data_IF_225970881484
#
_entry.id   IF_225970881484
#
_cell.length_a   1.000
_cell.length_b   1.000
_cell.length_c   1.000
_cell.angle_alpha   90.00
_cell.angle_beta   90.00
_cell.angle_gamma   90.00
#
_symmetry.space_group_name_H-M   'P 1'
#
loop_
_entity.id
_entity.type
_entity.pdbx_description
1 polymer ?
#
# COMPACT_ATOMS: atom_id res chain seq x y z
N UNK A 1 14.69 0.19 9.21
CA UNK A 1 13.58 -0.62 8.24
C UNK A 1 13.74 0.09 6.93
N UNK A 2 13.83 -0.87 5.85
CA UNK A 2 14.16 -0.83 4.24
C UNK A 2 12.58 -0.67 4.01
N UNK A 3 12.12 -0.18 2.93
CA UNK A 3 10.85 -0.36 2.26
C UNK A 3 10.54 -1.29 1.91
N UNK A 4 11.09 -2.08 1.57
CA UNK A 4 11.06 -3.80 1.21
C UNK A 4 10.51 -4.23 2.49
N UNK A 5 11.40 -3.84 3.83
CA UNK A 5 11.23 -4.97 4.86
C UNK A 5 9.75 -4.07 5.68
N UNK A 6 9.30 -3.24 5.29
CA UNK A 6 7.90 -2.10 5.56
C UNK A 6 6.93 -2.78 4.99
N UNK A 7 6.90 -3.28 3.58
CA UNK A 7 5.62 -3.62 2.77
C UNK A 7 5.66 -5.40 3.30
N UNK A 8 7.09 -6.20 3.74
CA UNK A 8 6.68 -7.56 4.10
C UNK A 8 5.75 -7.96 5.28
N UNK A 9 6.21 -6.41 6.63
CA UNK A 9 5.77 -6.38 8.27
C UNK A 9 4.43 -6.25 7.63
N UNK A 10 3.86 -5.17 6.36
CA UNK A 10 2.50 -4.96 6.43
C UNK A 10 1.74 -6.10 5.68
N UNK A 11 2.07 -6.55 4.71
CA UNK A 11 1.65 -7.56 3.81
C UNK A 11 1.53 -8.74 4.88
N UNK A 12 2.62 -8.98 6.11
CA UNK A 12 1.94 -10.55 7.05
C UNK A 12 1.01 -9.76 7.84
N UNK A 13 1.21 -8.96 8.26
CA UNK A 13 0.37 -8.48 9.79
C UNK A 13 -0.50 -6.99 9.25
N UNK A 14 -1.14 -7.53 7.95
CA UNK A 14 -1.87 -6.43 7.47
C UNK A 14 -3.57 -5.81 8.09
N UNK A 15 -4.10 -7.13 9.17
CA UNK A 15 -5.23 -6.71 10.33
C UNK A 15 -4.98 -6.05 11.19
N UNK A 16 -3.27 -5.90 12.15
CA UNK A 16 -2.86 -5.30 13.02
C UNK A 16 -2.06 -3.86 12.59
N UNK A 17 -1.79 -3.62 11.79
CA UNK A 17 -1.19 -2.51 11.25
C UNK A 17 -2.63 -1.43 11.01
N UNK A 18 -2.34 -0.50 11.17
CA UNK A 18 -2.97 1.06 11.09
C UNK A 18 -3.08 1.38 10.03
N UNK A 19 -4.49 2.21 9.39
CA UNK A 19 -4.60 2.61 8.30
C UNK A 19 -3.68 3.43 7.38
N UNK A 20 -3.48 4.58 8.73
CA UNK A 20 -2.08 5.58 8.23
C UNK A 20 -0.77 4.57 7.77
N UNK A 21 0.17 3.83 8.60
CA UNK A 21 0.86 3.21 8.22
C UNK A 21 0.77 2.77 6.87
N UNK A 22 -0.37 1.47 7.04
CA UNK A 22 -0.23 1.07 5.11
C UNK A 22 -0.05 2.11 4.49
N UNK A 23 -1.11 3.41 4.10
CA UNK A 23 -1.13 4.56 3.25
C UNK A 23 0.36 4.53 2.84
N UNK A 24 0.64 5.04 4.24
CA UNK A 24 2.21 5.66 4.45
C UNK A 24 3.12 4.45 3.21
N UNK A 25 3.34 3.56 3.64
CA UNK A 25 4.14 2.53 2.67
C UNK A 25 3.54 2.16 2.31
N UNK A 26 2.46 2.29 1.01
CA UNK A 26 1.73 2.51 -0.03
C UNK A 26 1.97 3.61 -0.82
N UNK A 27 2.32 4.66 -0.69
CA UNK A 27 2.79 6.01 -1.02
C UNK A 27 4.19 5.96 -1.18
N UNK A 28 4.99 5.12 -0.50
CA UNK A 28 6.28 5.56 -0.67
C UNK A 28 6.58 4.04 -2.00
N UNK A 29 6.23 2.96 -2.00
CA UNK A 29 6.18 2.13 -3.03
C UNK A 29 5.48 2.92 -4.54
N UNK A 30 4.21 3.70 -4.47
CA UNK A 30 4.05 4.66 -5.77
C UNK A 30 4.82 5.12 -6.27
N UNK A 31 5.65 5.78 -5.20
CA UNK A 31 7.31 6.64 -6.34
C UNK A 31 7.71 5.67 -6.92
N UNK A 32 7.84 4.36 -6.87
CA UNK A 32 8.83 3.84 -7.24
C UNK A 32 8.21 3.02 -8.61
N UNK A 33 6.88 3.37 -8.93
CA UNK A 33 6.29 2.91 -10.21
C UNK A 33 6.95 3.85 -11.16
N UNK A 34 6.98 3.18 -12.64
CA UNK A 34 7.63 4.09 -13.36
C UNK A 34 7.36 4.90 -14.32
N UNK A 35 5.47 4.51 -14.46
CA UNK A 35 4.14 5.51 -14.91
C UNK A 35 3.96 6.29 -14.04
N UNK A 36 3.61 7.55 -14.85
CA UNK A 36 2.46 8.45 -14.19
C UNK A 36 0.88 7.90 -13.80
N UNK A 37 0.46 7.44 -15.04
CA UNK A 37 -0.78 6.62 -15.09
C UNK A 37 -1.13 5.22 -13.76
N UNK A 38 -0.19 5.03 -13.57
CA UNK A 38 0.01 3.67 -12.31
C UNK A 38 -0.17 4.36 -11.08
N UNK A 39 0.23 5.91 -10.65
CA UNK A 39 0.78 6.67 -9.94
C UNK A 39 -0.18 7.11 -9.47
N UNK A 40 -1.10 8.02 -10.41
CA UNK A 40 -2.36 8.48 -10.15
C UNK A 40 -3.08 7.74 -10.09
N UNK A 41 -3.49 6.24 -10.46
CA UNK A 41 -4.28 5.14 -9.90
C UNK A 41 -3.95 4.72 -8.63
N UNK A 42 -2.95 4.21 -8.41
CA UNK A 42 -2.61 3.95 -6.79
C UNK A 42 -2.81 5.51 -5.65
N UNK A 43 -2.39 6.51 -5.84
CA UNK A 43 -2.99 8.01 -5.16
C UNK A 43 -4.80 8.13 -5.37
N UNK A 44 -5.05 7.84 -6.32
CA UNK A 44 -6.88 7.81 -6.37
C UNK A 44 -7.13 6.81 -5.23
N UNK A 45 -6.10 5.56 -4.92
CA UNK A 45 -6.77 4.75 -4.50
C UNK A 45 -6.97 4.99 -2.77
N UNK A 46 -5.48 5.67 -2.30
CA UNK A 46 -5.28 5.71 -1.49
C UNK A 46 -6.15 6.96 -0.57
N UNK A 47 -6.54 8.34 -1.51
CA UNK A 47 -7.48 9.09 -1.46
C UNK A 47 -8.90 8.36 -1.19
N UNK A 48 -9.43 7.36 -1.99
CA UNK A 48 -10.50 6.94 -1.33
C UNK A 48 -10.81 6.17 0.09
N UNK A 49 -9.45 5.36 0.30
CA UNK A 49 -9.30 5.22 1.35
C UNK A 49 -9.43 5.77 3.03
N UNK A 50 -8.75 6.96 2.67
CA UNK A 50 -8.87 8.33 3.67
C UNK A 50 -9.99 9.02 3.43
N UNK A 51 -10.82 8.95 2.57
CA UNK A 51 -12.07 9.42 2.29
C UNK A 51 -13.56 8.30 3.06
N UNK A 52 -12.91 7.29 3.17
CA UNK A 52 -13.87 6.28 3.20
C UNK A 52 -14.22 6.00 4.88
N UNK A 53 -15.26 5.31 5.60
CA UNK A 53 -15.47 5.20 6.76
C UNK A 53 -14.87 4.09 7.45
N UNK A 54 -14.64 4.65 8.46
CA UNK A 54 -13.12 4.13 9.45
C UNK A 54 -13.80 2.26 9.72
N UNK A 55 -15.00 1.65 9.56
CA UNK A 55 -15.36 0.34 9.47
C UNK A 55 -14.71 -0.39 7.92
N UNK A 56 -14.81 0.48 6.51
CA UNK A 56 -14.54 -0.13 5.55
C UNK A 56 -12.57 0.53 4.97
N UNK A 57 -12.13 1.04 5.90
CA UNK A 57 -10.75 1.51 5.62
C UNK A 57 -9.65 0.06 4.96
N UNK A 58 -10.02 -0.34 6.52
CA UNK A 58 -9.44 -1.67 6.71
C UNK A 58 -9.70 -2.58 5.59
N UNK A 59 -10.66 -2.94 5.25
CA UNK A 59 -11.29 -3.83 3.93
C UNK A 59 -10.88 -3.27 3.07
N UNK A 60 -10.85 -1.83 2.65
CA UNK A 60 -9.98 -1.43 1.14
C UNK A 60 -8.52 -1.29 1.21
N UNK A 61 -7.95 -1.53 2.53
CA UNK A 61 -6.08 -1.71 2.54
C UNK A 61 -6.39 -3.00 2.07
N UNK A 62 -7.02 -4.09 2.46
CA UNK A 62 -6.89 -5.24 2.01
C UNK A 62 -6.76 -5.57 0.50
N UNK A 63 -7.84 -4.66 -0.19
CA UNK A 63 -8.10 -4.84 -1.64
C UNK A 63 -6.40 -4.42 -2.25
N UNK A 64 -5.47 -3.20 -1.48
CA UNK A 64 -3.97 -3.19 -2.04
C UNK A 64 -2.92 -3.66 -1.82
N UNK A 65 -3.48 -5.02 -0.95
CA UNK A 65 -1.96 -5.92 -0.58
C UNK A 65 -1.44 -6.58 -1.82
N UNK A 66 -1.91 -6.53 -3.47
CA UNK A 66 -1.54 -6.63 -4.22
C UNK A 66 -0.14 -5.26 -4.98
N UNK A 67 -0.01 -4.51 -4.41
CA UNK A 67 0.43 -3.52 -4.78
C UNK A 67 1.99 -3.79 -3.93
N UNK A 68 1.46 -4.43 -2.71
CA UNK A 68 2.63 -4.93 -1.71
C UNK A 68 3.64 -5.59 -1.98
N UNK A 69 2.59 -6.85 -2.23
CA UNK A 69 3.17 -7.75 -3.26
C UNK A 69 4.27 -7.71 -4.22
N UNK A 70 3.04 -7.14 -5.26
CA UNK A 70 4.09 -6.42 -6.28
C UNK A 70 5.57 -5.66 -6.75
N UNK A 71 5.58 -5.08 -5.44
CA UNK A 71 6.80 -4.37 -4.81
C UNK A 71 7.55 -5.51 -4.59
N UNK A 72 7.54 -6.79 -3.54
CA UNK A 72 8.51 -7.45 -2.79
C UNK A 72 8.72 -8.37 -4.36
N UNK A 73 8.12 -8.93 -5.02
CA UNK A 73 8.45 -9.51 -6.44
C UNK A 73 9.55 -9.24 -7.05
N UNK A 74 9.63 -7.56 -7.10
CA UNK A 74 10.71 -6.81 -8.01
C UNK A 74 11.49 -6.48 -7.18
N UNK A 75 11.65 -6.60 -5.66
CA UNK A 75 12.70 -6.41 -5.03
C UNK A 75 13.63 -7.54 -4.66
N UNK A 76 13.31 -8.85 -5.28
CA UNK A 76 13.83 -10.29 -4.92
C UNK A 76 14.23 -10.58 -6.08
N UNK A 77 14.83 -9.70 -7.23
CA UNK A 77 14.91 -9.53 -8.56
C UNK A 77 16.26 -8.49 -9.10
#
# INVERSE_FOLDING_TARGET
MTLTEDAERIYTDSDHVSVEEFLDVLSRIGNELRTADTKEYLEKKIIAVRSAEPKERQKLCKKLLPYLAWYMSRSNN
#
